data_IF_037975852084
#
_entry.id   IF_037975852084
#
_cell.length_a   1.000
_cell.length_b   1.000
_cell.length_c   1.000
_cell.angle_alpha   90.00
_cell.angle_beta   90.00
_cell.angle_gamma   90.00
#
_symmetry.space_group_name_H-M   'P 1'
#
loop_
_entity.id
_entity.type
_entity.pdbx_description
1 polymer ?
#
# COMPACT_ATOMS: atom_id res chain seq x y z
N UNK A 1 -16.63 -11.17 -7.71
CA UNK A 1 -15.44 -11.89 -7.40
C UNK A 1 -15.71 -10.84 -6.68
N UNK A 2 -15.57 -10.74 -6.30
CA UNK A 2 -14.81 -10.24 -5.14
C UNK A 2 -14.20 -10.81 -4.82
N UNK A 3 -13.44 -11.07 -5.92
CA UNK A 3 -12.34 -12.03 -5.55
C UNK A 3 -11.34 -11.20 -5.33
N UNK A 4 -11.36 -9.85 -5.38
CA UNK A 4 -10.37 -8.99 -5.26
C UNK A 4 -9.86 -9.07 -3.76
N UNK A 5 -10.44 -9.73 -2.74
CA UNK A 5 -9.63 -9.87 -1.47
C UNK A 5 -8.24 -10.36 -1.71
N UNK A 6 -7.33 -9.34 -1.58
CA UNK A 6 -5.97 -9.98 -1.54
C UNK A 6 -5.34 -10.12 -0.31
N UNK A 7 -5.10 -11.20 0.37
CA UNK A 7 -4.47 -11.32 2.02
C UNK A 7 -3.51 -12.49 1.90
N UNK A 8 -2.79 -12.23 2.19
CA UNK A 8 -1.41 -13.22 2.19
C UNK A 8 -2.37 -14.29 2.80
N UNK A 9 -2.43 -15.07 3.71
CA UNK A 9 -3.48 -15.89 4.12
C UNK A 9 -4.11 -16.45 2.68
N UNK A 10 -4.64 -16.03 2.14
CA UNK A 10 -5.86 -16.66 1.34
C UNK A 10 -5.37 -16.96 -0.02
N UNK A 11 -4.29 -16.18 -0.43
CA UNK A 11 -3.50 -16.21 -2.08
C UNK A 11 -2.15 -16.49 -1.78
N UNK A 12 -1.24 -16.06 -1.30
CA UNK A 12 0.29 -16.40 -0.86
C UNK A 12 0.38 -17.18 -0.09
N UNK A 13 0.99 -18.14 -0.23
CA UNK A 13 2.24 -19.10 0.81
C UNK A 13 3.28 -18.37 1.18
N UNK A 14 4.17 -18.51 2.17
CA UNK A 14 5.45 -17.97 2.55
C UNK A 14 6.01 -17.28 1.27
N UNK A 15 6.78 -18.57 0.60
CA UNK A 15 7.31 -18.76 -0.07
C UNK A 15 7.14 -17.93 -1.68
N UNK A 16 5.50 -17.66 -2.17
CA UNK A 16 4.86 -16.84 -2.83
C UNK A 16 5.00 -15.04 -2.27
N UNK A 17 4.66 -15.19 -1.04
CA UNK A 17 4.85 -13.47 -0.35
C UNK A 17 6.47 -13.41 -0.81
N UNK A 18 7.34 -14.13 -0.44
CA UNK A 18 8.82 -13.09 -0.26
C UNK A 18 9.02 -12.85 -2.03
N UNK A 19 8.53 -13.54 -2.72
CA UNK A 19 8.95 -13.91 -4.71
C UNK A 19 8.18 -12.46 -4.24
N UNK A 20 7.13 -12.60 -4.25
CA UNK A 20 6.03 -10.88 -4.63
C UNK A 20 7.25 -9.34 -4.08
N UNK A 21 7.23 -9.70 -2.85
CA UNK A 21 7.90 -8.42 -2.13
C UNK A 21 9.19 -8.37 -2.83
N UNK A 22 9.85 -9.36 -3.08
CA UNK A 22 11.36 -9.43 -3.81
C UNK A 22 11.22 -8.54 -4.62
N UNK A 23 10.58 -9.13 -5.85
CA UNK A 23 9.90 -8.64 -7.26
C UNK A 23 9.32 -7.28 -7.16
N UNK A 24 9.23 -6.95 -6.55
CA UNK A 24 8.29 -5.48 -6.20
C UNK A 24 9.74 -4.11 -5.87
N UNK A 25 10.36 -5.11 -4.89
CA UNK A 25 11.26 -3.81 -4.68
C UNK A 25 12.45 -4.14 -5.47
N UNK A 26 13.00 -5.33 -6.15
CA UNK A 26 13.53 -4.80 -7.61
C UNK A 26 13.34 -4.03 -8.38
N UNK A 27 12.00 -3.91 -8.73
CA UNK A 27 11.03 -2.92 -9.28
C UNK A 27 11.40 -1.58 -8.85
N UNK A 28 11.34 -1.54 -7.56
CA UNK A 28 11.55 -0.12 -7.13
C UNK A 28 12.91 0.43 -7.12
N UNK A 29 13.64 -0.39 -6.56
CA UNK A 29 15.12 -0.07 -6.82
C UNK A 29 15.41 0.29 -8.35
N UNK A 30 15.27 0.06 -9.31
CA UNK A 30 15.37 0.22 -10.57
C UNK A 30 14.60 1.76 -10.76
N UNK A 31 13.44 2.15 -10.40
CA UNK A 31 12.53 3.05 -10.49
C UNK A 31 13.21 4.27 -10.00
N UNK A 32 13.87 3.96 -8.80
CA UNK A 32 14.16 5.39 -8.41
C UNK A 32 15.47 5.91 -8.79
N UNK A 33 16.25 5.22 -9.25
CA UNK A 33 17.23 5.31 -10.48
C UNK A 33 17.07 6.39 -11.52
N UNK A 34 15.58 6.03 -11.94
CA UNK A 34 15.11 6.66 -12.96
C UNK A 34 14.42 7.90 -12.77
N UNK A 35 13.74 8.10 -11.75
CA UNK A 35 12.81 8.99 -11.46
C UNK A 35 11.51 8.36 -11.16
N UNK A 36 10.97 7.13 -11.90
CA UNK A 36 9.96 6.63 -11.84
C UNK A 36 9.08 6.46 -10.56
N UNK A 37 8.29 7.24 -10.61
CA UNK A 37 7.12 7.07 -9.56
C UNK A 37 6.10 5.52 -8.89
N UNK A 38 6.04 5.40 -9.91
CA UNK A 38 4.83 4.40 -10.35
C UNK A 38 5.45 2.65 -9.60
N UNK A 39 6.32 2.41 -9.89
CA UNK A 39 7.19 1.19 -9.35
C UNK A 39 7.39 1.10 -8.19
N UNK A 40 7.65 2.56 -7.40
CA UNK A 40 8.00 2.82 -6.37
C UNK A 40 6.57 2.71 -5.48
N UNK A 41 5.76 3.36 -5.99
CA UNK A 41 4.14 3.18 -5.39
C UNK A 41 4.32 2.47 -5.45
N UNK A 42 4.33 0.99 -6.17
CA UNK A 42 3.53 -0.22 -6.16
C UNK A 42 4.06 -0.98 -5.24
N UNK A 43 5.30 -0.94 -4.59
CA UNK A 43 6.10 -1.75 -4.02
C UNK A 43 5.67 -1.60 -2.72
N UNK A 44 5.11 0.03 -2.25
CA UNK A 44 4.87 0.24 -1.12
C UNK A 44 3.07 -0.28 -0.67
N UNK A 45 2.28 -0.38 -2.49
CA UNK A 45 0.99 -0.98 -1.61
C UNK A 45 1.19 -2.51 -1.45
N UNK A 46 2.18 -3.71 -2.43
CA UNK A 46 2.73 -5.08 -1.90
C UNK A 46 2.68 -4.70 -0.14
N UNK A 47 3.85 -3.99 0.45
CA UNK A 47 4.10 -4.08 1.26
C UNK A 47 3.04 -3.49 2.64
N UNK A 48 2.28 -2.88 2.31
CA UNK A 48 1.03 -2.36 2.92
C UNK A 48 -0.30 -3.43 3.04
N UNK A 49 -0.72 -4.03 1.63
CA UNK A 49 -1.33 -5.13 1.93
C UNK A 49 -1.07 -5.81 3.00
N UNK A 50 0.59 -6.88 2.49
CA UNK A 50 0.87 -7.96 3.08
C UNK A 50 1.24 -7.19 4.71
N UNK A 51 1.63 -6.09 4.87
CA UNK A 51 2.17 -5.86 6.76
C UNK A 51 0.32 -5.47 7.44
N UNK A 52 -0.72 -5.01 6.79
CA UNK A 52 -1.98 -5.08 7.75
C UNK A 52 -2.98 -5.93 6.70
N UNK A 53 -3.11 -6.43 6.10
CA UNK A 53 -4.52 -7.80 5.46
C UNK A 53 -5.64 -6.64 4.93
N UNK A 54 -5.18 -5.16 4.60
CA UNK A 54 -6.32 -4.64 4.34
C UNK A 54 -6.58 -4.77 2.81
N UNK A 55 -8.16 -4.92 2.75
CA UNK A 55 -8.80 -5.01 1.20
C UNK A 55 -8.40 -3.93 -0.08
N UNK A 56 -8.01 -3.93 -1.17
CA UNK A 56 -8.07 -3.37 -1.81
C UNK A 56 -9.01 -2.10 -1.87
N UNK A 57 -9.97 -2.54 -1.77
CA UNK A 57 -10.77 -1.09 -1.70
C UNK A 57 -10.91 -0.42 0.07
N UNK A 58 -10.09 -0.91 0.95
CA UNK A 58 -9.67 0.01 1.93
C UNK A 58 -8.66 0.71 2.05
N UNK A 59 -7.44 0.08 0.83
CA UNK A 59 -6.01 0.94 0.77
C UNK A 59 -6.98 2.07 -0.32
N UNK A 60 -7.73 1.61 -1.24
CA UNK A 60 -8.13 3.09 -2.14
C UNK A 60 -8.78 3.97 -1.47
N UNK A 61 -8.69 4.18 -0.31
CA UNK A 61 -9.50 4.85 0.40
C UNK A 61 -8.68 5.69 1.58
N UNK A 62 -7.08 5.07 1.69
CA UNK A 62 -6.81 5.26 2.71
C UNK A 62 -5.86 6.76 2.62
N UNK A 63 -5.97 7.77 3.08
CA UNK A 63 -5.80 9.14 3.49
C UNK A 63 -4.39 9.31 4.42
N UNK A 64 -3.34 10.60 4.01
CA UNK A 64 -2.42 10.66 4.59
C UNK A 64 -2.64 10.67 6.07
N UNK A 65 -4.09 11.54 6.16
CA UNK A 65 -4.33 12.39 7.70
C UNK A 65 -4.41 11.07 8.27
N UNK A 66 -4.79 9.70 7.92
CA UNK A 66 -5.23 8.70 8.67
C UNK A 66 -4.20 7.95 8.97
N UNK A 67 -2.98 8.12 8.85
CA UNK A 67 -1.42 7.92 8.87
C UNK A 67 -1.45 8.35 9.93
N UNK A 68 -1.04 7.44 11.48
CA UNK A 68 -0.09 7.56 12.51
C UNK A 68 0.84 7.55 12.44
N UNK A 69 1.86 7.97 11.95
CA UNK A 69 3.46 7.70 11.77
C UNK A 69 4.23 8.50 13.02
N UNK A 70 3.57 9.29 14.09
CA UNK A 70 4.43 10.45 14.68
C UNK A 70 5.42 9.30 15.81
N UNK A 71 6.28 10.27 16.79
CA UNK A 71 7.02 9.17 17.61
C UNK A 71 6.17 8.36 18.57
N UNK A 72 6.66 6.79 18.33
CA UNK A 72 5.78 5.82 19.00
C UNK A 72 4.45 5.10 18.23
N UNK A 73 3.91 6.21 17.04
CA UNK A 73 3.06 5.32 16.60
C UNK A 73 3.07 4.90 15.49
N UNK A 74 2.52 4.00 15.40
CA UNK A 74 2.54 2.96 14.16
C UNK A 74 1.30 2.63 13.65
N UNK A 75 0.77 3.14 13.31
CA UNK A 75 -0.75 2.73 12.48
C UNK A 75 -1.14 3.31 11.75
N UNK A 76 -2.80 3.14 11.18
CA UNK A 76 -3.57 3.47 10.55
C UNK A 76 -4.74 3.26 10.73
N UNK A 77 -5.54 4.21 10.45
CA UNK A 77 -7.28 4.25 10.43
C UNK A 77 -7.65 3.82 9.32
N UNK A 78 -8.87 2.79 9.36
CA UNK A 78 -9.61 2.42 8.19
C UNK A 78 -10.80 2.89 8.50
N UNK A 79 -11.52 3.79 7.77
CA UNK A 79 -12.44 4.94 8.08
C UNK A 79 -13.84 4.03 7.47
N UNK A 80 -14.85 4.25 8.02
CA UNK A 80 -16.28 4.00 7.74
C UNK A 80 -16.48 2.20 7.11
N UNK A 81 -15.78 1.65 8.17
CA UNK A 81 -15.78 0.17 7.72
C UNK A 81 -18.22 0.05 7.67
N UNK A 82 -18.48 -0.99 7.30
CA UNK A 82 -19.47 -1.50 7.43
C UNK A 82 -20.43 -1.08 8.91
N UNK A 83 -21.51 -0.62 8.85
CA UNK A 83 -22.27 -0.05 10.38
C UNK A 83 -21.49 1.27 10.64
N UNK A 84 -20.56 1.90 9.72
CA UNK A 84 -19.94 3.42 10.13
C UNK A 84 -18.88 3.21 11.14
N UNK A 85 -18.39 1.90 11.42
CA UNK A 85 -16.99 2.01 12.40
C UNK A 85 -16.08 2.32 11.78
N UNK A 86 -14.64 2.50 12.05
CA UNK A 86 -13.59 2.90 12.11
C UNK A 86 -13.16 1.71 12.63
N UNK A 87 -11.62 1.02 12.27
CA UNK A 87 -11.37 0.88 12.94
C UNK A 87 -9.41 0.86 13.10
N UNK A 88 -9.07 1.00 14.01
CA UNK A 88 -7.18 1.02 13.89
C UNK A 88 -6.28 -0.35 13.55
N UNK A 89 -5.25 -0.19 12.79
CA UNK A 89 -4.42 -1.08 12.71
C UNK A 89 -2.85 -0.84 12.72
N UNK A 90 -2.53 -1.89 13.54
CA UNK A 90 -0.78 -1.30 13.57
C UNK A 90 -0.27 -2.00 12.81
N UNK A 91 0.77 -1.29 13.03
CA UNK A 91 2.09 -2.63 11.69
C UNK A 91 3.35 -1.94 12.16
N UNK A 92 4.41 -3.11 11.67
CA UNK A 92 5.74 -2.53 11.99
C UNK A 92 6.36 -2.02 12.02
N UNK A 93 7.66 -1.43 12.79
CA UNK A 93 8.42 -0.85 12.42
C UNK A 93 9.19 -0.33 10.93
N UNK A 94 9.80 -1.17 10.48
CA UNK A 94 9.88 -1.43 9.05
C UNK A 94 9.02 -1.19 7.76
N UNK A 95 7.71 -1.35 8.11
CA UNK A 95 6.65 -0.91 7.00
C UNK A 95 6.47 0.79 7.63
N UNK A 96 6.50 1.42 8.60
CA UNK A 96 6.46 2.67 8.91
C UNK A 96 7.37 3.05 8.40
N UNK A 97 8.73 2.81 8.48
CA UNK A 97 10.09 3.65 7.59
C UNK A 97 9.43 3.65 5.61
N UNK A 98 9.35 2.40 5.88
CA UNK A 98 8.53 2.26 4.35
C UNK A 98 7.95 3.67 4.12
N UNK A 99 6.85 3.63 4.92
CA UNK A 99 5.49 4.68 4.27
C UNK A 99 6.84 5.75 4.20
N UNK A 100 7.25 6.17 5.21
CA UNK A 100 7.73 7.77 5.87
C UNK A 100 8.86 7.94 4.79
N UNK A 101 9.80 6.69 3.71
CA UNK A 101 10.47 6.40 2.87
C UNK A 101 9.53 7.31 1.44
N UNK A 102 8.49 6.33 1.58
CA UNK A 102 7.54 6.81 0.16
C UNK A 102 7.31 8.62 -0.09
N UNK A 103 6.65 8.63 0.74
CA UNK A 103 5.90 10.29 1.40
C UNK A 103 7.04 11.02 1.28
N UNK A 104 8.21 11.19 1.81
CA UNK A 104 9.44 12.09 1.12
C UNK A 104 9.55 11.89 -0.40
N UNK A 105 9.68 10.35 -0.90
CA UNK A 105 9.97 10.69 -2.22
C UNK A 105 9.39 11.09 -2.81
N UNK A 106 7.52 10.78 -2.91
CA UNK A 106 6.37 11.09 -4.13
C UNK A 106 6.54 12.56 -3.94
N UNK A 107 6.28 13.03 -5.42
CA UNK A 107 6.21 14.53 -5.55
C UNK A 107 4.60 15.02 -5.71
N UNK A 108 3.89 14.17 -5.39
CA UNK A 108 2.70 14.54 -5.51
C UNK A 108 1.95 15.13 -3.72
N UNK A 109 0.91 16.61 -4.22
CA UNK A 109 0.14 16.65 -2.99
C UNK A 109 -1.15 15.89 -2.90
N UNK A 110 -1.21 14.88 -3.52
CA UNK A 110 -2.50 14.37 -3.42
C UNK A 110 -2.59 13.81 -1.51
N UNK A 111 -3.94 14.14 -0.90
CA UNK A 111 -4.46 13.66 -0.07
C UNK A 111 -4.54 12.47 0.37
N UNK A 112 -4.84 11.36 -0.64
CA UNK A 112 -4.77 10.00 -0.55
C UNK A 112 -3.03 9.31 -0.51
N UNK A 113 -2.70 8.47 0.31
CA UNK A 113 -1.90 7.62 0.31
C UNK A 113 -1.02 7.12 -1.29
N UNK A 114 -1.99 6.48 -1.63
CA UNK A 114 -1.59 5.75 -3.25
C UNK A 114 -2.57 6.98 -4.21
N UNK A 115 -1.96 7.42 -5.43
CA UNK A 115 -2.54 8.19 -6.30
C UNK A 115 -2.29 7.23 -7.69
N UNK A 116 -3.14 7.77 -8.75
CA UNK A 116 -2.53 7.37 -10.16
C UNK A 116 -1.74 8.99 -10.57
N UNK A 117 -1.31 8.32 -11.51
CA UNK A 117 -0.31 9.04 -12.17
C UNK A 117 -0.28 10.76 -12.44
N UNK A 118 -1.99 10.91 -12.30
CA UNK A 118 -2.92 11.99 -12.89
C UNK A 118 -2.39 12.57 -11.37
N UNK A 119 -2.36 12.32 -10.52
CA UNK A 119 -2.87 12.29 -8.92
C UNK A 119 -3.92 12.06 -8.66
N UNK A 120 -4.79 11.79 -9.14
CA UNK A 120 -5.99 11.52 -8.50
C UNK A 120 -6.08 9.79 -7.67
N UNK A 121 -6.95 9.70 -6.43
CA UNK A 121 -7.22 8.62 -5.87
C UNK A 121 -7.24 7.14 -6.47
N UNK A 122 -5.62 6.23 -6.46
CA UNK A 122 -6.25 5.51 -7.28
C UNK A 122 -7.98 4.38 -6.72
N UNK A 123 -8.33 3.39 -7.85
CA UNK A 123 -9.17 2.77 -7.57
C UNK A 123 -9.02 1.48 -7.12
N UNK A 124 -10.00 0.90 -6.45
CA UNK A 124 -9.36 -0.31 -6.63
C UNK A 124 -9.37 -1.29 -6.88
N UNK A 125 -9.73 -1.44 -8.30
CA UNK A 125 -9.14 -1.87 -9.36
C UNK A 125 -7.83 -1.44 -10.17
N UNK A 126 -7.33 -0.50 -9.67
CA UNK A 126 -6.03 -0.10 -10.20
C UNK A 126 -5.24 -0.86 -9.14
N UNK A 127 -5.10 -0.81 -7.92
CA UNK A 127 -4.51 -1.54 -6.81
C UNK A 127 -4.51 -2.78 -7.07
N UNK A 128 -5.91 -3.73 -7.08
CA UNK A 128 -5.63 -4.97 -7.69
C UNK A 128 -4.93 -5.01 -8.92
N UNK A 129 -4.53 -4.87 -9.78
CA UNK A 129 -4.26 -4.99 -11.07
C UNK A 129 -2.13 -4.77 -10.72
N UNK A 130 -1.71 -4.03 -9.69
CA UNK A 130 -0.67 -4.04 -8.47
C UNK A 130 0.00 -5.69 -8.84
N UNK A 131 -1.22 -5.95 -7.99
CA UNK A 131 -0.93 -7.27 -7.63
C UNK A 131 -0.54 -8.30 -9.03
N UNK A 132 -1.57 -8.11 -9.79
CA UNK A 132 -1.75 -9.20 -11.00
C UNK A 132 -0.91 -9.13 -11.73
N UNK A 133 0.00 -7.72 -12.08
CA UNK A 133 1.40 -7.44 -12.98
C UNK A 133 2.63 -8.00 -12.00
N UNK A 134 2.47 -8.20 -10.38
CA UNK A 134 3.56 -8.13 -10.01
C UNK A 134 3.66 -9.69 -9.98
N UNK A 135 2.58 -11.06 -9.12
CA UNK A 135 2.28 -12.11 -8.83
C UNK A 135 2.10 -12.51 -10.14
#
# INVERSE_FOLDING_TARGET
MSQWIITPDKYLNETEEKAVRKTALDLAIIARSKGNQIDVRNHLIIEVVLGTGLRVSELSNLKIEDMHLGKGQNALIVRNGKGGKDRVIGFNSKLKSLIQDYLDYRVSCSLYLFHSERGEKMTRFGIGRVFKMIA
#
